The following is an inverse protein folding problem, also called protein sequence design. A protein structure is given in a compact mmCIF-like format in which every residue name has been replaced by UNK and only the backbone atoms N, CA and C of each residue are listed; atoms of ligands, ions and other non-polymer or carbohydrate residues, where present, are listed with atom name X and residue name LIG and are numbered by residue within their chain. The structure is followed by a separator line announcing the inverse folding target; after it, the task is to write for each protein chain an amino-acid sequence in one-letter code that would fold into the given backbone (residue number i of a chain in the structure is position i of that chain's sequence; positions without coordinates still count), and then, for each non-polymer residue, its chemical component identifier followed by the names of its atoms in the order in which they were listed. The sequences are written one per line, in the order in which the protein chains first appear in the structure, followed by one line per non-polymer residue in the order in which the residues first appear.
data_IF_793302046551
#
_entry.id   IF_793302046551
#
_cell.length_a   1.000
_cell.length_b   1.000
_cell.length_c   1.000
_cell.angle_alpha   90.00
_cell.angle_beta   90.00
_cell.angle_gamma   90.00
#
_symmetry.space_group_name_H-M   'P 1'
#
loop_
_entity.id
_entity.type
_entity.pdbx_description
1 polymer ?
#
# COMPACT_ATOMS: atom_id res chain seq x y z
N UNK A 1 -24.79 -2.81 -22.25
CA UNK A 1 -25.09 -1.80 -21.13
C UNK A 1 -23.85 -1.21 -20.12
N UNK A 2 -23.47 0.37 -21.07
CA UNK A 2 -22.00 0.81 -20.70
C UNK A 2 -22.38 1.56 -19.02
N UNK A 3 -21.72 1.29 -18.12
CA UNK A 3 -22.07 2.07 -16.96
C UNK A 3 -20.12 2.42 -16.63
N UNK A 4 -20.51 3.57 -16.17
CA UNK A 4 -18.81 4.47 -16.44
C UNK A 4 -18.15 4.14 -15.16
N UNK A 5 -17.24 3.83 -15.75
CA UNK A 5 -15.60 4.54 -14.43
C UNK A 5 -15.86 5.93 -14.24
N UNK A 6 -16.69 5.89 -12.89
CA UNK A 6 -16.48 6.85 -12.21
C UNK A 6 -16.24 7.28 -10.67
N UNK A 7 -15.14 7.40 -9.96
CA UNK A 7 -14.00 8.70 -9.93
C UNK A 7 -12.99 8.38 -8.80
N UNK A 8 -11.95 8.52 -9.40
CA UNK A 8 -10.87 8.42 -8.69
C UNK A 8 -11.10 9.95 -7.91
N UNK A 9 -11.47 10.32 -6.67
CA UNK A 9 -10.59 11.57 -5.96
C UNK A 9 -8.91 11.48 -5.78
N UNK A 10 -8.61 12.53 -6.75
CA UNK A 10 -6.84 13.14 -6.57
C UNK A 10 -7.01 13.26 -4.81
N UNK A 11 -6.24 12.38 -4.46
CA UNK A 11 -5.40 13.60 -3.30
C UNK A 11 -3.99 14.21 -4.03
N UNK A 12 -3.78 15.57 -3.42
CA UNK A 12 -3.20 16.24 -3.89
C UNK A 12 -1.66 16.16 -4.68
N UNK A 13 -1.11 14.75 -4.06
CA UNK A 13 -0.10 14.32 -4.91
C UNK A 13 0.25 13.63 -5.58
N UNK A 14 -0.68 13.55 -6.54
CA UNK A 14 -1.58 12.69 -7.41
C UNK A 14 -0.71 12.29 -8.87
N UNK A 15 -0.40 11.51 -8.88
CA UNK A 15 0.50 11.24 -9.37
C UNK A 15 1.10 9.65 -9.26
N UNK A 16 1.59 8.98 -8.54
CA UNK A 16 2.07 7.66 -7.93
C UNK A 16 1.15 6.99 -6.82
N UNK A 17 0.15 7.83 -6.64
CA UNK A 17 -0.86 6.97 -5.60
C UNK A 17 -2.16 6.69 -6.42
N UNK A 18 -2.45 5.77 -6.27
CA UNK A 18 -4.19 5.45 -6.34
C UNK A 18 -4.83 4.55 -5.59
N UNK A 19 -5.89 4.84 -5.23
CA UNK A 19 -6.70 4.17 -4.01
C UNK A 19 -7.06 3.34 -4.64
N UNK A 20 -7.15 2.06 -3.67
CA UNK A 20 -7.82 0.95 -4.32
C UNK A 20 -9.41 0.64 -3.88
N UNK A 21 -10.44 0.44 -4.52
CA UNK A 21 -11.76 0.63 -4.06
C UNK A 21 -12.14 -0.50 -4.74
N UNK A 22 -13.09 -1.47 -3.70
CA UNK A 22 -14.51 -2.24 -4.52
C UNK A 22 -15.60 -1.31 -5.20
N UNK A 23 -15.63 -0.84 -5.98
CA UNK A 23 -16.86 -0.48 -6.50
C UNK A 23 -17.47 0.46 -6.00
N UNK A 24 -18.69 0.40 -5.65
CA UNK A 24 -19.69 1.18 -4.83
C UNK A 24 -19.42 1.93 -3.59
N UNK A 25 -18.51 1.47 -2.60
CA UNK A 25 -18.63 1.61 -1.19
C UNK A 25 -16.84 2.91 -1.45
N UNK A 26 -17.78 3.84 -0.37
CA UNK A 26 -17.05 4.68 0.02
C UNK A 26 -15.41 4.53 0.94
N UNK A 27 -15.44 3.42 1.34
CA UNK A 27 -13.86 2.87 2.15
C UNK A 27 -13.53 2.34 1.19
N UNK A 28 -11.84 2.98 1.20
CA UNK A 28 -10.78 2.47 0.43
C UNK A 28 -11.14 0.66 0.70
N UNK A 29 -10.68 0.18 -0.16
CA UNK A 29 -10.25 -1.20 0.29
C UNK A 29 -8.33 -1.02 0.74
N UNK A 30 -7.45 0.42 -0.28
CA UNK A 30 -6.16 0.51 0.29
C UNK A 30 -5.85 1.17 -0.70
N UNK A 31 -4.49 0.96 -1.01
CA UNK A 31 -3.66 2.01 -1.78
C UNK A 31 -2.47 1.43 -3.00
N UNK A 32 -2.25 1.57 -3.71
CA UNK A 32 -1.29 1.50 -4.85
C UNK A 32 -0.38 2.49 -4.62
N UNK A 33 1.06 2.45 -4.40
CA UNK A 33 1.84 3.43 -4.70
C UNK A 33 3.11 2.90 -5.42
N UNK A 34 3.24 3.49 -6.10
CA UNK A 34 4.66 3.47 -6.79
C UNK A 34 4.68 4.17 -7.91
N UNK A 35 6.56 4.26 -8.37
CA UNK A 35 6.73 5.51 -9.66
C UNK A 35 6.11 4.67 -11.23
N UNK A 36 6.82 5.67 -11.82
CA UNK A 36 6.38 5.56 -13.56
C UNK A 36 7.64 4.33 -14.07
N UNK A 37 8.28 3.90 -13.20
CA UNK A 37 9.88 2.72 -13.44
C UNK A 37 9.24 1.15 -13.70
N UNK A 38 9.50 0.55 -14.74
CA UNK A 38 9.19 -0.87 -14.30
C UNK A 38 10.29 -1.76 -13.03
N UNK A 39 9.67 -2.01 -12.87
CA UNK A 39 10.15 -2.88 -11.38
C UNK A 39 9.25 -3.98 -10.76
N UNK A 40 9.11 -4.26 -9.48
CA UNK A 40 9.06 -5.57 -9.18
C UNK A 40 7.50 -4.79 -8.05
N UNK A 41 6.14 -6.02 -8.26
CA UNK A 41 5.20 -5.90 -7.42
C UNK A 41 5.29 -6.27 -6.20
N UNK A 42 4.79 -5.92 -5.02
CA UNK A 42 4.84 -6.18 -3.77
C UNK A 42 3.20 -6.23 -3.24
N UNK A 43 2.63 -7.03 -2.60
CA UNK A 43 1.48 -6.63 -1.67
C UNK A 43 1.58 -7.00 -0.36
N UNK A 44 1.34 -5.91 0.24
CA UNK A 44 1.44 -5.72 2.08
C UNK A 44 -0.23 -5.59 2.14
N UNK A 45 -0.19 -6.58 3.31
CA UNK A 45 -1.65 -6.81 3.90
C UNK A 45 -1.67 -6.63 5.35
N UNK A 46 -2.65 -5.47 5.63
CA UNK A 46 -2.53 -5.44 7.20
C UNK A 46 -3.83 -4.37 7.64
N UNK A 47 -4.43 -4.59 8.65
CA UNK A 47 -5.68 -3.50 9.21
C UNK A 47 -5.08 -2.24 9.24
N UNK A 48 -6.76 -1.52 8.64
CA UNK A 48 -6.68 0.45 8.31
C UNK A 48 -5.63 0.76 9.43
N UNK A 49 -5.58 0.85 11.05
CA UNK A 49 -5.06 1.76 11.97
C UNK A 49 -3.94 1.54 11.61
N UNK A 50 -3.42 0.38 11.30
CA UNK A 50 -1.80 0.67 10.76
C UNK A 50 -1.16 0.53 9.17
N UNK A 51 -2.11 0.26 8.54
CA UNK A 51 -1.78 0.60 7.19
C UNK A 51 -2.35 1.80 6.38
N UNK A 52 -2.84 2.68 7.40
CA UNK A 52 -2.88 4.13 6.97
C UNK A 52 -1.73 5.09 7.61
N UNK A 53 -1.53 4.79 9.01
CA UNK A 53 -0.19 4.70 9.38
C UNK A 53 0.77 4.78 8.61
N UNK A 54 1.18 4.06 7.92
CA UNK A 54 2.77 2.90 7.34
C UNK A 54 2.40 4.27 6.02
N UNK A 55 0.89 4.03 5.26
CA UNK A 55 1.18 4.88 3.74
C UNK A 55 1.16 6.38 4.29
N UNK A 56 0.75 6.84 5.58
CA UNK A 56 1.06 8.32 5.04
C UNK A 56 2.39 8.63 5.61
N UNK A 57 2.97 7.38 6.08
CA UNK A 57 4.91 7.54 6.21
C UNK A 57 5.40 7.34 5.04
N UNK A 58 4.87 6.26 4.15
CA UNK A 58 5.55 6.32 2.91
C UNK A 58 5.54 7.94 1.48
N UNK A 59 4.18 8.11 1.97
CA UNK A 59 3.92 9.17 0.89
C UNK A 59 5.12 10.28 1.82
N UNK A 60 5.09 10.34 2.79
CA UNK A 60 6.43 11.81 2.95
C UNK A 60 7.55 11.60 2.77
N UNK A 61 7.92 10.18 1.43
CA UNK A 61 9.29 10.06 1.16
C UNK A 61 9.67 10.86 0.11
N UNK A 62 10.36 11.78 -0.24
CA UNK A 62 10.45 12.58 -1.41
C UNK A 62 10.95 12.09 -2.66
N UNK A 63 11.26 10.95 -2.59
CA UNK A 63 11.92 10.46 -4.18
C UNK A 63 10.62 9.03 -4.11
N UNK A 64 9.63 9.15 -3.46
CA UNK A 64 9.05 8.08 -3.93
C UNK A 64 8.37 7.67 -5.34
N UNK A 65 8.83 8.91 -5.95
CA UNK A 65 8.35 9.49 -7.70
C UNK A 65 9.45 8.11 -8.53
N UNK A 66 10.83 8.04 -7.64
CA UNK A 66 11.91 7.23 -7.98
C UNK A 66 11.85 5.91 -7.97
N UNK A 67 10.60 5.21 -7.26
CA UNK A 67 10.61 4.01 -6.86
C UNK A 67 9.93 3.27 -8.77
N UNK A 68 10.86 1.95 -8.54
CA UNK A 68 10.67 1.28 -9.23
C UNK A 68 9.53 0.14 -9.34
N UNK A 69 8.15 -0.11 -9.65
CA UNK A 69 7.32 -1.30 -9.48
C UNK A 69 6.24 -0.53 -8.59
N UNK A 70 5.51 -1.05 -8.17
CA UNK A 70 4.58 -1.07 -7.23
C UNK A 70 4.22 -1.75 -5.91
N UNK A 71 3.64 -0.91 -5.16
CA UNK A 71 3.53 -1.22 -3.95
C UNK A 71 1.89 -1.11 -3.49
N UNK A 72 1.09 -2.30 -3.01
CA UNK A 72 0.02 -2.48 -2.72
C UNK A 72 -0.27 -2.70 -1.68
N UNK A 73 -0.92 -2.02 -0.58
CA UNK A 73 -1.57 -2.12 0.62
C UNK A 73 -2.89 -2.51 0.40
N UNK A 74 -2.82 -3.33 1.25
CA UNK A 74 -4.36 -3.88 1.17
C UNK A 74 -5.08 -4.01 2.76
N UNK A 75 -6.20 -3.25 3.08
CA UNK A 75 -6.94 -3.35 4.01
C UNK A 75 -7.89 -4.54 4.68
N UNK A 76 -7.23 -5.60 5.43
CA UNK A 76 -7.81 -6.66 5.16
C UNK A 76 -9.33 -6.89 6.20
N UNK A 77 -9.59 -5.49 7.09
CA UNK A 77 -11.08 -4.99 7.72
C UNK A 77 -11.77 -4.78 7.25
N UNK A 78 -10.95 -3.80 5.62
CA UNK A 78 -12.27 -3.46 4.61
C UNK A 78 -12.81 -4.31 3.56
N UNK A 79 -11.58 -5.65 3.87
CA UNK A 79 -11.73 -7.03 2.13
C UNK A 79 -12.76 -7.99 3.40
N UNK A 80 -12.78 -7.96 4.57
CA UNK A 80 -14.06 -8.61 5.31
C UNK A 80 -15.26 -7.96 4.93
N UNK A 81 -15.71 -6.65 5.34
CA UNK A 81 -16.63 -5.86 4.86
C UNK A 81 -17.35 -6.44 3.52
N UNK A 82 -16.19 -6.14 2.77
CA UNK A 82 -16.72 -6.33 0.77
C UNK A 82 -16.63 -7.69 0.55
N UNK A 83 -16.37 -8.64 1.19
CA UNK A 83 -16.47 -10.17 0.25
C UNK A 83 -17.78 -10.59 -1.08
N UNK A 84 -18.79 -9.66 -0.94
CA UNK A 84 -19.72 -9.83 -1.58
C UNK A 84 -19.19 -8.77 -3.15
N UNK A 85 -18.24 -7.89 -2.81
CA UNK A 85 -18.08 -7.52 -4.47
C UNK A 85 -16.95 -7.29 -5.15
N UNK A 86 -16.51 -8.67 -5.02
CA UNK A 86 -15.10 -8.99 -5.88
C UNK A 86 -14.47 -7.58 -5.29
N UNK A 87 -13.17 -7.45 -4.59
CA UNK A 87 -13.13 -6.48 -3.84
C UNK A 87 -11.50 -6.19 -4.00
N UNK A 88 -10.87 -7.94 -4.93
CA UNK A 88 -9.76 -7.98 -5.43
C UNK A 88 -9.83 -7.80 -6.90
N UNK A 89 -10.51 -7.54 -7.63
CA UNK A 89 -10.83 -7.66 -9.00
C UNK A 89 -9.34 -6.80 -9.95
N UNK A 90 -9.00 -5.34 -8.89
CA UNK A 90 -7.96 -4.62 -9.35
C UNK A 90 -6.82 -5.55 -9.14
N UNK A 91 -6.54 -6.31 -8.30
CA UNK A 91 -5.13 -7.26 -8.14
C UNK A 91 -5.63 -8.32 -9.26
N UNK A 92 -6.32 -8.70 -9.47
CA UNK A 92 -6.55 -9.79 -10.73
C UNK A 92 -5.94 -10.08 -11.55
N UNK A 93 -5.27 -10.74 -12.35
CA UNK A 93 -3.83 -11.37 -13.10
C UNK A 93 -3.01 -10.77 -12.85
N UNK A 94 -2.58 -9.58 -11.81
CA UNK A 94 -0.90 -9.33 -11.45
C UNK A 94 -0.15 -10.19 -10.80
N UNK A 95 0.93 -10.78 -11.12
CA UNK A 95 1.99 -11.71 -10.56
C UNK A 95 2.87 -10.38 -9.09
N UNK A 96 2.77 -11.13 -7.96
CA UNK A 96 3.72 -9.97 -7.06
C UNK A 96 4.55 -10.74 -7.01
N UNK A 97 5.91 -10.30 -6.78
CA UNK A 97 7.47 -10.96 -6.73
C UNK A 97 7.14 -11.08 -4.93
N UNK A 98 6.85 -10.42 -4.02
CA UNK A 98 6.50 -10.66 -3.03
C UNK A 98 5.41 -10.39 -2.33
N UNK A 99 5.07 -10.88 -0.97
CA UNK A 99 3.65 -10.63 0.12
C UNK A 99 3.76 -10.90 1.57
N UNK A 100 4.00 -9.74 1.98
CA UNK A 100 3.54 -9.96 3.77
C UNK A 100 2.67 -8.72 4.30
N UNK A 101 2.69 -9.62 5.57
CA UNK A 101 1.70 -9.24 6.24
C UNK A 101 2.19 -8.06 7.42
N UNK A 102 1.44 -6.83 7.84
CA UNK A 102 1.68 -5.59 8.72
C UNK A 102 1.75 -6.28 10.14
N UNK A 103 2.05 -5.70 11.24
CA UNK A 103 2.00 -6.22 12.42
C UNK A 103 0.67 -5.91 12.85
N UNK A 104 0.05 -6.83 13.50
CA UNK A 104 -0.78 -6.44 14.00
C UNK A 104 -0.97 -6.21 15.33
N UNK A 105 -1.70 -5.21 16.02
CA UNK A 105 -1.86 -4.55 17.33
C UNK A 105 -3.08 -4.61 17.89
N UNK A 106 -3.29 -5.09 18.78
CA UNK A 106 -4.82 -4.99 19.54
C UNK A 106 -4.30 -3.98 20.94
N UNK A 107 -3.38 -3.62 21.35
CA UNK A 107 -3.07 -3.01 22.44
C UNK A 107 -2.54 -1.32 21.96
N UNK A 108 -3.58 -0.58 21.96
CA UNK A 108 -3.44 0.53 21.90
C UNK A 108 -1.77 1.31 22.18
N UNK A 109 -1.44 0.63 23.34
CA UNK A 109 0.19 1.08 24.11
C UNK A 109 1.31 0.96 23.16
N UNK A 110 1.11 -0.10 22.30
CA UNK A 110 2.09 -0.61 21.21
C UNK A 110 1.89 -0.62 19.86
N UNK A 111 0.77 0.48 19.42
CA UNK A 111 0.77 0.78 18.14
C UNK A 111 1.19 1.69 17.50
N UNK A 112 2.45 2.52 17.94
CA UNK A 112 3.67 3.29 17.13
C UNK A 112 4.55 2.68 16.94
N UNK A 113 5.14 1.37 18.03
CA UNK A 113 6.00 0.32 17.54
C UNK A 113 5.59 -0.45 16.40
N UNK A 114 4.79 -1.19 15.96
CA UNK A 114 3.49 -1.92 15.30
C UNK A 114 3.78 -0.80 13.95
N UNK A 115 3.36 -0.06 14.20
CA UNK A 115 3.78 0.97 12.72
C UNK A 115 5.20 1.61 12.04
N UNK A 116 6.23 1.55 13.32
CA UNK A 116 7.65 1.54 12.96
C UNK A 116 7.99 0.37 12.46
N UNK A 117 7.83 -0.38 13.34
CA UNK A 117 8.16 -1.64 12.38
C UNK A 117 7.40 -1.82 10.82
N UNK A 118 6.18 -2.02 10.81
CA UNK A 118 5.43 -2.11 9.43
C UNK A 118 6.20 -0.99 8.49
N UNK A 119 6.36 -0.38 8.56
CA UNK A 119 7.01 1.42 7.80
C UNK A 119 8.39 0.30 8.05
N UNK A 120 9.24 0.26 8.16
CA UNK A 120 10.54 -0.18 8.25
C UNK A 120 10.46 -1.54 7.56
N UNK A 121 9.57 -2.78 7.59
CA UNK A 121 9.30 -3.75 6.73
C UNK A 121 9.10 -3.36 5.20
N UNK A 122 8.30 -2.54 5.17
CA UNK A 122 8.01 -2.13 3.90
C UNK A 122 9.19 -1.28 3.44
N UNK A 123 10.05 -0.70 4.15
CA UNK A 123 11.26 -0.10 3.39
C UNK A 123 11.99 -1.29 3.08
N UNK A 124 12.32 -2.08 3.77
CA UNK A 124 13.33 -3.12 4.26
C UNK A 124 12.94 -4.26 2.74
N UNK A 125 11.80 -4.31 2.29
CA UNK A 125 11.54 -5.42 1.42
C UNK A 125 11.86 -4.37 -0.06
N UNK A 126 11.19 -3.17 -0.08
CA UNK A 126 11.77 -2.58 -0.95
C UNK A 126 12.61 -2.03 -1.75
N UNK A 127 13.70 -2.05 -0.52
CA UNK A 127 15.50 -1.92 -1.18
C UNK A 127 16.02 -3.33 -1.19
N UNK A 128 15.74 -4.63 -0.98
CA UNK A 128 16.00 -5.65 -1.30
C UNK A 128 15.14 -6.09 -2.77
N UNK A 129 14.23 -5.79 -3.40
CA UNK A 129 13.37 -5.68 -4.16
C UNK A 129 14.18 -5.00 -5.81
N UNK A 130 14.80 -3.82 -5.19
CA UNK A 130 15.63 -2.70 -5.60
C UNK A 130 14.17 -1.97 -5.97
N UNK A 131 13.20 -1.59 -5.77
CA UNK A 131 12.33 -1.19 -5.74
C UNK A 131 13.21 0.97 -5.71
N UNK A 132 13.36 1.01 -4.53
CA UNK A 132 14.03 2.17 -3.90
C UNK A 132 15.96 1.55 -4.06
N UNK A 133 16.38 2.77 -4.33
CA UNK A 133 17.72 2.93 -4.23
C UNK A 133 18.14 3.47 -2.89
N UNK A 134 18.83 2.94 -2.51
CA UNK A 134 19.13 2.74 -0.91
C UNK A 134 19.16 4.30 -0.38
N UNK A 135 19.56 5.01 -1.02
CA UNK A 135 19.45 6.76 -0.73
C UNK A 135 18.97 7.24 0.03
N UNK A 136 18.89 7.39 1.34
CA UNK A 136 17.87 7.66 2.53
C UNK A 136 17.34 6.43 3.42
N UNK A 137 17.76 5.42 3.34
CA UNK A 137 17.31 4.39 3.83
C UNK A 137 18.43 3.70 5.22
N UNK A 138 18.49 4.94 6.07
CA UNK A 138 19.29 3.90 7.47
C UNK A 138 18.71 2.95 7.50
N UNK A 139 19.35 1.47 7.05
CA UNK A 139 18.94 0.04 7.48
C UNK A 139 20.20 0.07 8.77
N UNK A 140 19.54 0.85 9.86
CA UNK A 140 20.60 0.80 11.24
C UNK A 140 20.38 -1.16 11.68
N UNK A 141 21.42 -1.70 11.45
CA UNK A 141 21.45 -2.77 12.14
C UNK A 141 21.62 -2.70 13.53
#
# INVERSE_FOLDING_TARGET
MNLLATACENHPSGKFVKTLSAGNTAAPLGYCIGGTRPGPYVLVSGHSTISDSVYERLLAIPTLSWMRGKLFLVQLDTLDEQLNSNPLKELEGLHFDKTFFLPFCAMPAFTQDAIEQGYRSVLRVCTQLGMIDGRGVSLRN
#
